data_IF_348028596618
#
_entry.id   IF_348028596618
#
_cell.length_a   1.000
_cell.length_b   1.000
_cell.length_c   1.000
_cell.angle_alpha   90.00
_cell.angle_beta   90.00
_cell.angle_gamma   90.00
#
_symmetry.space_group_name_H-M   'P 1'
#
loop_
_entity.id
_entity.type
_entity.pdbx_description
1 polymer ?
#
# COMPACT_ATOMS: atom_id res chain seq x y z
N UNK A 1 -3.78 -10.63 24.47
CA UNK A 1 -3.11 -11.91 23.46
C UNK A 1 -1.77 -12.17 23.53
N UNK A 2 -1.22 -13.50 24.12
CA UNK A 2 0.54 -13.45 23.88
C UNK A 2 1.06 -14.94 23.52
N UNK A 3 1.44 -14.84 22.64
CA UNK A 3 2.01 -15.84 21.61
C UNK A 3 3.19 -15.69 21.27
N UNK A 4 3.75 -16.85 20.96
CA UNK A 4 5.45 -17.10 20.08
C UNK A 4 5.36 -17.23 19.17
N UNK A 5 6.15 -15.76 18.56
CA UNK A 5 6.16 -15.85 17.11
C UNK A 5 7.72 -16.35 16.54
N UNK A 6 7.88 -17.63 15.76
CA UNK A 6 8.94 -18.32 15.73
C UNK A 6 8.95 -17.16 13.74
N UNK A 7 10.41 -16.58 13.93
CA UNK A 7 10.46 -16.23 12.21
C UNK A 7 12.10 -17.22 11.93
N UNK A 8 11.63 -17.07 10.39
CA UNK A 8 12.60 -17.92 9.98
C UNK A 8 13.71 -16.80 9.71
N UNK A 9 14.70 -17.36 9.59
CA UNK A 9 16.11 -15.99 9.98
C UNK A 9 15.88 -14.71 8.65
N UNK A 10 15.61 -15.30 7.49
CA UNK A 10 15.17 -13.82 6.26
C UNK A 10 14.48 -13.20 7.00
N UNK A 11 13.42 -13.30 7.87
CA UNK A 11 12.54 -12.12 8.00
C UNK A 11 12.86 -11.85 9.59
N UNK A 12 14.46 -11.70 9.88
CA UNK A 12 14.63 -10.97 11.07
C UNK A 12 14.38 -9.49 11.03
N UNK A 13 14.61 -8.59 9.82
CA UNK A 13 14.69 -7.52 9.24
C UNK A 13 13.07 -6.94 9.37
N UNK A 14 11.61 -7.79 9.42
CA UNK A 14 10.70 -7.62 8.60
C UNK A 14 10.11 -6.77 10.45
N UNK A 15 9.54 -5.82 10.49
CA UNK A 15 9.01 -4.71 11.18
C UNK A 15 7.58 -5.28 11.17
N UNK A 16 6.75 -5.76 10.74
CA UNK A 16 5.60 -5.81 10.44
C UNK A 16 5.02 -6.79 10.20
N UNK A 17 4.42 -7.64 10.57
CA UNK A 17 3.52 -9.42 10.30
C UNK A 17 2.27 -8.98 10.09
N UNK A 18 1.43 -10.03 9.30
CA UNK A 18 0.21 -10.42 9.35
C UNK A 18 -0.33 -11.63 10.37
N UNK A 19 -0.81 -11.82 10.85
CA UNK A 19 -1.95 -13.00 11.47
C UNK A 19 -2.73 -13.44 11.21
N UNK A 20 -2.95 -14.56 10.55
CA UNK A 20 -3.63 -15.42 9.90
C UNK A 20 -4.29 -16.71 10.70
N UNK A 21 -5.99 -16.80 11.43
CA UNK A 21 -5.56 -17.94 11.60
C UNK A 21 -5.55 -19.43 10.81
N UNK A 22 -4.50 -19.95 11.35
CA UNK A 22 -3.81 -21.59 11.14
C UNK A 22 -4.96 -22.28 9.86
N UNK A 23 -6.41 -22.37 10.08
CA UNK A 23 -6.91 -23.05 9.21
C UNK A 23 -7.34 -21.92 8.50
N UNK A 24 -7.40 -21.08 8.22
CA UNK A 24 -7.19 -19.90 6.91
C UNK A 24 -6.25 -19.89 6.14
N UNK A 25 -5.19 -20.73 6.32
CA UNK A 25 -4.24 -20.53 5.82
C UNK A 25 -3.41 -22.03 5.24
N UNK A 26 -4.08 -22.96 5.62
CA UNK A 26 -3.46 -24.00 5.65
C UNK A 26 -2.86 -24.74 4.44
N UNK A 27 -3.76 -24.34 3.19
CA UNK A 27 -3.32 -24.80 1.65
C UNK A 27 -2.22 -23.60 1.31
N UNK A 28 -2.27 -22.72 1.82
CA UNK A 28 -1.29 -21.28 1.31
C UNK A 28 0.56 -22.10 1.19
N UNK A 29 1.05 -21.90 0.46
CA UNK A 29 2.39 -22.68 -0.02
C UNK A 29 3.44 -21.15 0.82
N UNK A 30 4.47 -21.99 1.62
CA UNK A 30 4.91 -21.14 2.54
C UNK A 30 6.55 -20.83 1.53
N UNK A 31 7.02 -19.80 1.35
CA UNK A 31 7.93 -19.21 0.63
C UNK A 31 8.79 -18.86 1.68
N UNK A 32 10.31 -18.52 1.39
CA UNK A 32 11.05 -17.86 2.45
C UNK A 32 11.09 -16.64 1.92
N UNK A 33 11.17 -15.82 2.91
CA UNK A 33 10.86 -14.43 2.93
C UNK A 33 11.76 -13.68 2.49
N UNK A 34 11.79 -12.77 0.87
CA UNK A 34 12.55 -12.24 0.65
C UNK A 34 12.71 -10.79 0.16
N UNK A 35 13.25 -9.85 1.20
CA UNK A 35 12.95 -7.98 0.90
C UNK A 35 13.77 -7.53 -0.32
N UNK A 36 12.71 -6.43 -0.69
CA UNK A 36 13.43 -6.27 -1.85
C UNK A 36 13.56 -4.52 -1.54
N UNK A 37 14.93 -4.20 -2.13
CA UNK A 37 15.29 -3.04 -2.39
C UNK A 37 14.70 -2.21 -3.35
N UNK A 38 14.38 -0.96 -3.04
CA UNK A 38 13.94 -0.05 -3.96
C UNK A 38 15.56 0.32 -5.00
N UNK A 39 15.08 0.79 -6.48
CA UNK A 39 16.18 0.92 -7.23
C UNK A 39 15.79 2.50 -7.49
N UNK A 40 16.91 3.43 -8.35
CA UNK A 40 16.75 4.65 -8.53
C UNK A 40 15.64 4.54 -9.69
N UNK A 41 15.33 3.98 -10.84
CA UNK A 41 14.62 3.81 -11.53
C UNK A 41 13.42 3.62 -11.25
N UNK A 42 13.06 3.08 -10.14
CA UNK A 42 11.70 2.86 -9.63
C UNK A 42 11.42 4.13 -8.33
N UNK A 43 12.23 4.73 -8.27
CA UNK A 43 11.87 6.26 -7.55
C UNK A 43 11.50 6.80 -8.28
N UNK A 44 12.04 7.37 -9.42
CA UNK A 44 12.40 8.34 -10.56
C UNK A 44 10.30 7.80 -11.14
N UNK A 45 10.43 6.62 -11.59
CA UNK A 45 9.26 6.43 -12.36
C UNK A 45 7.62 6.57 -11.37
N UNK A 46 7.99 6.52 -9.87
CA UNK A 46 7.18 6.97 -8.79
C UNK A 46 6.90 8.48 -8.72
N UNK A 47 7.89 9.06 -9.11
CA UNK A 47 7.90 10.61 -8.63
C UNK A 47 7.23 11.05 -10.13
N UNK A 48 7.40 10.62 -11.19
CA UNK A 48 6.94 11.15 -12.27
C UNK A 48 5.28 10.82 -12.47
N UNK A 49 5.15 9.24 -12.29
CA UNK A 49 3.20 9.23 -12.05
C UNK A 49 3.13 9.49 -10.95
N UNK A 50 3.41 9.98 -10.04
CA UNK A 50 2.59 10.61 -9.23
C UNK A 50 2.43 12.33 -9.41
N UNK A 51 3.36 13.54 -10.08
CA UNK A 51 3.15 14.11 -10.07
C UNK A 51 2.02 14.28 -12.01
N UNK A 52 2.00 13.21 -12.57
CA UNK A 52 0.66 12.86 -13.09
C UNK A 52 -0.66 13.02 -13.04
N UNK A 53 -0.44 11.72 -11.60
CA UNK A 53 -1.81 11.62 -10.56
C UNK A 53 -2.34 12.85 -9.81
N UNK A 54 -1.14 13.81 -9.44
CA UNK A 54 -1.72 15.19 -9.14
C UNK A 54 -2.44 15.95 -9.82
N UNK A 55 -2.05 16.19 -10.95
CA UNK A 55 -2.39 17.05 -11.76
C UNK A 55 -3.92 16.64 -12.76
N UNK A 56 -4.00 15.28 -12.75
CA UNK A 56 -5.13 14.84 -13.32
C UNK A 56 -6.06 14.92 -12.56
N UNK A 57 -6.14 14.97 -10.72
CA UNK A 57 -6.75 14.91 -9.98
C UNK A 57 -7.22 16.52 -9.69
N UNK A 58 -6.51 17.52 -10.33
CA UNK A 58 -6.51 18.60 -10.42
C UNK A 58 -6.17 19.50 -8.66
N UNK A 59 -5.28 18.75 -8.19
CA UNK A 59 -4.86 19.42 -6.92
C UNK A 59 -3.60 19.56 -7.04
N UNK A 60 -3.16 21.25 -6.16
CA UNK A 60 -2.29 21.77 -5.85
C UNK A 60 -0.94 21.14 -6.22
N UNK A 61 0.24 21.15 -6.72
CA UNK A 61 1.95 20.01 -6.74
C UNK A 61 2.33 21.55 -5.64
N UNK A 62 3.23 20.85 -4.80
CA UNK A 62 4.28 21.38 -4.05
C UNK A 62 5.15 22.55 -4.58
N UNK A 63 5.40 23.12 -4.11
CA UNK A 63 6.76 24.11 -5.15
C UNK A 63 7.99 23.43 -4.95
N UNK A 64 8.74 22.45 -4.26
CA UNK A 64 9.55 21.44 -4.75
C UNK A 64 9.22 20.54 -4.93
N UNK A 65 8.01 20.49 -5.61
CA UNK A 65 6.94 18.98 -6.50
C UNK A 65 7.04 17.88 -5.62
N UNK A 66 7.06 16.62 -6.15
CA UNK A 66 6.63 15.60 -5.98
C UNK A 66 7.55 14.93 -5.03
N UNK A 67 8.83 15.22 -4.74
CA UNK A 67 10.07 14.43 -4.15
C UNK A 67 9.62 15.09 -2.91
N UNK A 68 9.08 16.29 -2.78
CA UNK A 68 9.03 16.67 -0.70
C UNK A 68 8.14 16.66 -0.15
N UNK A 69 7.04 15.43 -0.67
CA UNK A 69 5.84 15.41 -0.27
C UNK A 69 6.39 13.56 0.02
N UNK A 70 7.02 12.80 -0.74
CA UNK A 70 7.39 11.55 -0.28
C UNK A 70 7.31 11.07 0.80
N UNK A 71 6.76 10.07 1.62
CA UNK A 71 6.84 9.83 3.15
C UNK A 71 7.72 8.40 2.88
N UNK A 72 6.94 7.07 1.63
CA UNK A 72 7.40 6.01 1.86
C UNK A 72 7.43 5.60 0.57
N UNK A 73 8.43 4.35 0.95
CA UNK A 73 8.91 3.71 -0.45
C UNK A 73 9.17 2.35 -0.24
N UNK A 74 8.21 1.24 -1.12
CA UNK A 74 8.87 0.08 -1.05
C UNK A 74 8.69 -0.89 -2.26
N UNK A 75 10.00 -1.65 -2.16
CA UNK A 75 9.39 -2.56 -3.89
C UNK A 75 9.22 -3.93 -2.99
N UNK A 76 8.90 -4.20 -3.84
CA UNK A 76 7.81 -5.88 -3.89
C UNK A 76 7.68 -6.59 -4.82
N UNK A 77 7.54 -8.07 -5.43
CA UNK A 77 7.14 -8.86 -6.25
C UNK A 77 5.79 -9.50 -6.36
N UNK A 78 4.74 -9.06 -6.56
CA UNK A 78 3.88 -10.12 -6.94
C UNK A 78 3.78 -11.19 -7.43
N UNK A 79 2.85 -12.38 -6.93
CA UNK A 79 3.62 -13.75 -7.46
C UNK A 79 3.03 -14.15 -8.81
N UNK A 80 2.48 -13.13 -9.80
CA UNK A 80 2.22 -13.15 -10.87
C UNK A 80 3.40 -12.25 -11.53
N UNK A 81 4.21 -11.18 -10.86
CA UNK A 81 5.21 -10.90 -11.93
C UNK A 81 6.90 -11.11 -12.05
N UNK A 82 7.53 -10.97 -13.02
CA UNK A 82 8.89 -11.33 -13.02
C UNK A 82 9.48 -10.88 -12.50
N UNK A 83 9.36 -9.03 -12.21
CA UNK A 83 10.28 -8.45 -11.79
C UNK A 83 9.91 -7.50 -10.47
N UNK A 84 10.39 -6.53 -10.21
CA UNK A 84 9.50 -6.30 -8.96
C UNK A 84 8.85 -4.86 -9.61
N UNK A 85 7.99 -4.33 -8.97
CA UNK A 85 7.30 -3.24 -8.64
C UNK A 85 7.29 -2.47 -7.52
N UNK A 86 7.15 -1.14 -7.81
CA UNK A 86 7.28 -0.26 -6.43
C UNK A 86 6.47 0.54 -6.14
N UNK A 87 6.02 0.44 -4.38
CA UNK A 87 4.77 1.19 -3.98
C UNK A 87 5.16 2.70 -3.30
N UNK A 88 4.82 3.94 -3.86
CA UNK A 88 5.24 5.04 -3.02
C UNK A 88 3.94 5.85 -2.13
N UNK A 89 4.23 6.33 -0.78
CA UNK A 89 3.13 7.75 -0.58
C UNK A 89 3.83 8.62 -0.54
N UNK A 90 2.65 9.92 -0.60
CA UNK A 90 2.61 10.85 -0.99
C UNK A 90 1.77 11.64 -0.26
N UNK A 91 2.07 12.75 0.46
CA UNK A 91 1.70 12.84 1.58
C UNK A 91 1.94 14.45 1.59
N UNK A 92 0.94 14.99 1.18
CA UNK A 92 1.23 16.91 0.92
C UNK A 92 0.19 17.71 2.47
N UNK A 93 0.61 18.53 2.57
CA UNK A 93 -0.03 19.05 3.69
C UNK A 93 -0.48 18.41 5.24
N UNK A 94 0.30 17.18 5.59
CA UNK A 94 -0.61 16.43 6.28
C UNK A 94 1.27 15.41 6.72
N UNK A 95 0.44 14.64 7.79
CA UNK A 95 1.56 13.60 7.65
C UNK A 95 1.60 11.81 7.66
N UNK A 96 2.02 10.74 7.62
CA UNK A 96 1.82 9.45 7.13
C UNK A 96 1.93 9.05 8.72
N UNK A 97 0.37 9.17 9.31
CA UNK A 97 0.08 8.56 10.67
C UNK A 97 -0.94 9.21 10.98
N UNK A 98 -2.04 8.88 12.03
CA UNK A 98 -3.14 9.60 13.01
C UNK A 98 -3.15 10.66 13.12
N UNK A 99 -4.23 11.73 13.33
CA UNK A 99 -4.11 12.79 13.66
C UNK A 99 -4.71 14.15 12.26
N UNK A 100 -5.07 15.17 12.72
CA UNK A 100 -5.80 16.23 12.02
C UNK A 100 -4.91 16.35 10.84
N UNK A 101 -5.77 16.40 9.68
CA UNK A 101 -5.27 16.80 8.30
C UNK A 101 -5.46 18.32 7.95
N UNK A 102 -4.56 19.00 8.00
CA UNK A 102 -4.70 20.65 7.29
C UNK A 102 -5.63 20.86 5.79
N UNK A 103 -5.34 21.99 6.06
CA UNK A 103 -6.72 22.33 4.98
C UNK A 103 -5.49 22.12 3.65
N UNK A 104 -6.37 21.69 2.30
CA UNK A 104 -6.03 21.35 1.37
C UNK A 104 -4.59 20.32 1.35
N UNK A 105 -4.94 19.31 2.25
CA UNK A 105 -4.30 18.01 2.31
C UNK A 105 -4.91 16.85 1.58
N UNK A 106 -4.08 16.20 1.18
CA UNK A 106 -4.08 14.77 0.41
C UNK A 106 -2.72 14.00 0.57
N UNK A 107 -3.31 12.62 0.28
CA UNK A 107 -2.98 11.47 0.52
C UNK A 107 -2.67 10.77 -1.46
N UNK A 108 -1.37 10.34 -1.68
CA UNK A 108 -1.47 9.49 -2.63
C UNK A 108 -0.56 8.45 -2.75
N UNK A 109 -1.12 7.36 -2.78
CA UNK A 109 -0.49 5.96 -3.26
C UNK A 109 -0.34 5.90 -4.92
N UNK A 110 1.04 5.67 -5.19
CA UNK A 110 1.31 5.32 -6.45
C UNK A 110 1.88 3.71 -6.61
N UNK A 111 1.84 2.76 -7.51
CA UNK A 111 2.12 1.63 -7.30
C UNK A 111 2.81 1.46 -8.89
N UNK A 112 4.32 1.30 -9.43
CA UNK A 112 4.60 1.62 -10.93
C UNK A 112 4.81 0.04 -11.19
N UNK A 113 4.54 -0.67 -11.99
CA UNK A 113 5.01 -1.75 -12.45
C UNK A 113 5.75 -1.98 -13.74
N UNK A 114 7.22 -2.64 -14.16
CA UNK A 114 7.91 -2.62 -14.90
C UNK A 114 7.03 -2.78 -16.14
N UNK A 115 7.51 -2.23 -17.17
CA UNK A 115 7.42 -2.43 -18.33
C UNK A 115 8.12 -2.28 -19.60
N UNK A 116 8.44 -3.22 -20.25
CA UNK A 116 10.29 -2.95 -21.24
C UNK A 116 10.91 -2.40 -20.18
N UNK A 117 11.82 -1.49 -20.39
CA UNK A 117 13.01 -0.76 -19.84
C UNK A 117 12.95 -0.28 -18.57
N UNK A 118 11.05 0.15 -18.56
CA UNK A 118 10.62 1.50 -17.54
C UNK A 118 9.83 0.84 -17.14
N UNK A 119 8.83 1.78 -16.47
CA UNK A 119 7.83 1.85 -15.13
C UNK A 119 6.76 2.27 -16.19
N UNK A 120 5.72 2.07 -15.47
CA UNK A 120 3.98 2.43 -15.57
C UNK A 120 3.09 2.08 -14.54
N UNK A 121 2.33 3.21 -14.97
CA UNK A 121 1.56 3.22 -13.68
C UNK A 121 0.72 1.75 -13.42
N UNK A 122 0.91 1.44 -12.26
CA UNK A 122 -0.20 -0.31 -12.38
C UNK A 122 -1.62 0.79 -11.19
N UNK A 123 -1.42 1.56 -10.55
CA UNK A 123 -2.55 1.78 -9.25
C UNK A 123 -1.95 3.05 -8.82
N UNK A 124 -3.01 4.36 -8.96
CA UNK A 124 -3.24 5.59 -7.89
C UNK A 124 -4.26 5.43 -7.27
N UNK A 125 -4.31 5.45 -6.14
CA UNK A 125 -5.14 5.76 -5.10
C UNK A 125 -4.95 7.28 -4.40
N UNK A 126 -5.74 8.56 -5.01
CA UNK A 126 -5.74 9.38 -4.43
C UNK A 126 -6.58 10.00 -3.50
N UNK A 127 -6.53 10.31 -2.42
CA UNK A 127 -7.61 11.16 -1.64
C UNK A 127 -7.31 12.31 -0.87
N UNK A 128 -8.17 13.25 -1.59
CA UNK A 128 -8.84 14.73 -0.86
C UNK A 128 -9.28 14.80 0.34
N UNK A 129 -8.75 15.33 1.14
CA UNK A 129 -9.44 15.78 3.26
C UNK A 129 -10.80 16.51 2.55
N UNK A 130 -10.87 17.60 1.22
CA UNK A 130 -11.95 18.52 1.06
C UNK A 130 -12.67 17.15 0.75
N UNK A 131 -12.79 15.87 -0.35
CA UNK A 131 -14.01 15.57 -0.40
C UNK A 131 -14.48 14.25 0.35
N UNK A 132 -13.26 13.76 0.94
CA UNK A 132 -13.54 12.08 1.55
C UNK A 132 -12.90 12.31 2.82
N UNK A 133 -12.40 12.91 3.48
CA UNK A 133 -11.72 13.34 4.96
C UNK A 133 -10.36 12.68 4.65
N UNK A 134 -9.68 12.58 5.74
CA UNK A 134 -8.05 11.90 6.09
C UNK A 134 -8.35 10.51 5.70
N UNK A 135 -7.20 10.02 5.26
CA UNK A 135 -7.17 8.64 4.71
C UNK A 135 -5.93 8.70 3.74
N UNK A 136 -4.87 8.95 4.62
CA UNK A 136 -3.41 8.53 3.25
C UNK A 136 -2.95 7.30 3.48
N UNK A 137 -3.19 6.58 1.70
CA UNK A 137 -3.13 5.15 1.67
C UNK A 137 -1.21 4.91 2.23
N UNK A 138 -1.29 3.67 2.51
CA UNK A 138 0.26 3.27 2.37
C UNK A 138 0.14 1.64 2.21
N UNK A 139 1.00 1.38 1.05
CA UNK A 139 1.68 -0.04 1.30
C UNK A 139 1.65 -1.02 2.17
N UNK A 140 0.88 -1.77 2.70
CA UNK A 140 1.59 -2.89 3.79
C UNK A 140 2.34 -3.62 2.83
N UNK A 141 1.74 -4.59 2.15
CA UNK A 141 1.50 -5.99 1.57
C UNK A 141 1.12 -6.40 0.89
N UNK A 142 1.30 -7.54 0.21
CA UNK A 142 0.52 -8.49 -1.50
C UNK A 142 0.39 -9.62 -1.00
N UNK A 143 -0.50 -10.27 -1.59
CA UNK A 143 -1.03 -11.72 -1.51
C UNK A 143 -1.77 -12.63 -2.40
N UNK A 144 -1.90 -13.32 -3.01
CA UNK A 144 -3.00 -14.21 -3.60
C UNK A 144 -4.12 -14.35 -2.44
N UNK A 145 -5.00 -13.32 -2.06
CA UNK A 145 -6.04 -14.13 -1.14
C UNK A 145 -7.01 -14.96 -1.56
N UNK A 146 -7.77 -14.80 -3.08
CA UNK A 146 -8.42 -15.33 -3.45
C UNK A 146 -7.89 -17.40 -4.09
N UNK A 147 -6.83 -16.99 -4.52
CA UNK A 147 -6.31 -18.23 -5.02
C UNK A 147 -6.23 -18.23 -6.76
N UNK A 148 -6.77 -16.98 -7.45
CA UNK A 148 -6.68 -17.06 -8.86
C UNK A 148 -5.71 -16.87 -9.48
N UNK A 149 -4.05 -16.74 -9.32
CA UNK A 149 -3.13 -16.92 -9.15
C UNK A 149 -2.23 -14.89 -9.56
N UNK A 150 -3.14 -14.11 -8.76
CA UNK A 150 -2.65 -12.72 -9.11
C UNK A 150 -2.35 -12.48 -7.60
N UNK A 151 -1.89 -11.08 -7.53
CA UNK A 151 -1.89 -10.38 -6.29
C UNK A 151 -2.94 -9.21 -6.20
N UNK A 152 -3.46 -9.26 -4.37
CA UNK A 152 -3.67 -8.50 -4.37
C UNK A 152 -2.77 -7.76 -3.51
N UNK A 153 -3.11 -6.31 -3.78
CA UNK A 153 -2.52 -5.17 -2.66
C UNK A 153 -3.19 -4.81 -1.44
N UNK A 154 -2.94 -4.88 0.02
CA UNK A 154 -3.20 -4.89 1.44
C UNK A 154 -2.40 -3.43 1.40
N UNK A 155 -3.41 -2.68 1.88
CA UNK A 155 -3.15 -1.14 2.09
C UNK A 155 -3.41 -0.60 3.31
N UNK A 156 -2.82 0.28 4.04
CA UNK A 156 -2.56 0.66 5.38
C UNK A 156 -3.33 2.23 5.25
N UNK A 157 -4.41 2.63 5.82
CA UNK A 157 -5.16 3.94 5.68
C UNK A 157 -5.20 5.06 6.97
N UNK A 158 -4.25 5.82 6.83
CA UNK A 158 -4.18 6.45 7.79
C UNK A 158 -4.92 7.86 8.27
N UNK A 159 -6.55 7.82 8.39
CA UNK A 159 -7.36 8.98 9.07
C UNK A 159 -7.07 10.24 10.40
N UNK A 160 -7.71 10.46 10.26
CA UNK A 160 -8.02 11.49 11.51
C UNK A 160 -7.93 11.02 12.82
N UNK A 161 -8.72 9.84 13.53
CA UNK A 161 -8.76 9.88 14.46
C UNK A 161 -8.25 7.82 14.57
N UNK A 162 -8.41 7.02 13.80
CA UNK A 162 -7.96 5.73 13.71
C UNK A 162 -6.96 5.53 12.00
N UNK A 163 -6.61 3.86 12.35
CA UNK A 163 -5.96 3.59 11.32
C UNK A 163 -7.09 2.25 10.79
N UNK A 164 -6.86 2.10 9.63
CA UNK A 164 -7.93 0.70 9.04
C UNK A 164 -6.88 0.60 7.77
N UNK A 165 -7.49 -0.37 7.19
CA UNK A 165 -6.54 -1.57 6.11
C UNK A 165 -7.78 -1.93 5.03
N UNK A 166 -7.58 -1.54 3.79
CA UNK A 166 -8.23 -1.00 2.39
C UNK A 166 -7.33 -2.33 1.26
N UNK A 167 -8.34 -3.53 0.80
CA UNK A 167 -7.77 -4.00 -0.11
C UNK A 167 -7.56 -3.76 -1.51
N UNK A 168 -6.77 -3.93 -2.25
CA UNK A 168 -6.93 -3.48 -4.01
C UNK A 168 -6.71 -4.97 -4.66
N UNK A 169 -7.71 -4.61 -5.69
CA UNK A 169 -8.02 -6.16 -6.33
C UNK A 169 -8.29 -5.76 -7.77
N UNK A 170 -7.74 -6.95 -8.49
CA UNK A 170 -7.49 -6.79 -10.63
C UNK A 170 -9.05 -7.50 -10.52
N UNK A 171 -9.71 -6.54 -10.96
CA UNK A 171 -11.01 -6.53 -11.71
C UNK A 171 -11.53 -6.53 -12.59
N UNK A 172 -11.59 -6.91 -14.30
CA UNK A 172 -11.48 -6.57 -15.29
C UNK A 172 -10.42 -5.92 -16.18
N UNK A 173 -9.26 -6.36 -15.10
CA UNK A 173 -7.86 -5.54 -15.86
C UNK A 173 -7.89 -3.77 -15.21
N UNK A 174 -8.63 -4.11 -14.47
CA UNK A 174 -8.90 -2.82 -13.13
C UNK A 174 -8.50 -2.64 -11.80
N UNK A 175 -7.67 -1.86 -11.35
CA UNK A 175 -8.01 -1.92 -10.06
C UNK A 175 -9.03 -1.42 -9.17
N UNK A 176 -9.34 -2.16 -7.89
CA UNK A 176 -10.39 -1.32 -7.51
C UNK A 176 -10.35 -1.43 -5.76
N UNK A 177 -11.24 -0.90 -5.47
CA UNK A 177 -10.51 -1.58 -3.46
C UNK A 177 -12.17 -2.59 -3.81
N UNK A 178 -11.67 -3.81 -3.47
CA UNK A 178 -12.61 -4.98 -2.97
C UNK A 178 -12.81 -5.14 -1.38
N UNK A 179 -12.29 -3.97 -0.56
CA UNK A 179 -12.46 -4.21 0.62
C UNK A 179 -11.96 -3.42 1.41
N UNK A 180 -12.60 -2.72 2.78
CA UNK A 180 -12.04 -1.90 3.47
C UNK A 180 -12.84 -2.32 5.06
N UNK A 181 -11.70 -2.17 5.81
CA UNK A 181 -12.15 -2.80 7.44
C UNK A 181 -11.33 -1.83 8.82
N UNK A 182 -12.01 -0.75 8.72
CA UNK A 182 -12.16 0.11 10.19
C UNK A 182 -10.80 -0.49 11.36
N UNK A 183 -10.74 -1.36 11.00
CA UNK A 183 -10.10 -2.10 12.71
C UNK A 183 -11.27 -1.94 13.97
N UNK A 184 -12.45 -2.26 13.27
CA UNK A 184 -13.23 -2.60 14.50
C UNK A 184 -13.01 -3.65 15.91
N UNK A 185 -13.14 -2.99 17.11
CA UNK A 185 -13.26 -4.12 18.29
C UNK A 185 -13.57 -5.61 17.94
N UNK A 186 -12.72 -7.04 17.62
CA UNK A 186 -13.04 -7.95 17.35
C UNK A 186 -14.48 -8.42 17.63
N UNK A 187 -15.04 -9.29 17.11
CA UNK A 187 -16.42 -10.03 17.76
C UNK A 187 -16.16 -10.44 18.82
N UNK A 188 -17.06 -10.50 19.84
CA UNK A 188 -17.26 -11.04 20.87
C UNK A 188 -17.52 -11.71 20.65
N UNK A 189 -16.75 -13.16 21.02
CA UNK A 189 -17.13 -14.79 20.85
C UNK A 189 -18.62 -14.83 21.94
N UNK A 190 -19.64 -15.53 20.85
CA UNK A 190 -20.96 -15.56 21.40
C UNK A 190 -20.46 -16.54 21.97
N UNK A 191 -21.14 -16.77 23.25
CA UNK A 191 -21.01 -18.19 24.31
C UNK A 191 -21.58 -19.83 23.48
#
# INVERSE_FOLDING_TARGET
MSGVLELVPSAVAAERFLAFPAEDVADLPYSAFAAHVDVFDQRVAALAIARDAITRNGATLPSDGALGIREHTQAFQPVDAARPWVATTFVNRDQLGIGSPSQGAYGLLVVARPEGDGFVEAVSVFRSVEAEGKGVPQYHDHMDWDGDGASEILVDVFGATRRWFAVLDRRDGQWVRSYEDSCGPAPRPTP
#
